data_IF_423038471158
#
_entry.id   IF_423038471158
#
_cell.length_a   1.000
_cell.length_b   1.000
_cell.length_c   1.000
_cell.angle_alpha   90.00
_cell.angle_beta   90.00
_cell.angle_gamma   90.00
#
_symmetry.space_group_name_H-M   'P 1'
#
loop_
_entity.id
_entity.type
_entity.pdbx_description
1 polymer ?
#
# COMPACT_ATOMS: atom_id res chain seq x y z
N UNK A 1 14.87 -21.34 3.87
CA UNK A 1 15.87 -20.77 4.41
C UNK A 1 15.80 -18.94 3.21
N UNK A 2 16.24 -19.22 1.97
CA UNK A 2 15.84 -17.68 1.66
C UNK A 2 14.31 -17.31 1.85
N UNK A 3 13.34 -17.34 1.64
CA UNK A 3 12.01 -17.01 1.95
C UNK A 3 11.93 -16.82 3.39
N UNK A 4 12.17 -17.42 4.17
CA UNK A 4 12.37 -17.68 5.71
C UNK A 4 12.74 -16.04 6.42
N UNK A 5 14.00 -16.26 5.95
CA UNK A 5 14.65 -15.00 6.11
C UNK A 5 14.18 -13.01 5.18
N UNK A 6 13.53 -13.42 4.03
CA UNK A 6 12.75 -12.56 3.65
C UNK A 6 11.56 -12.16 4.62
N UNK A 7 10.78 -13.63 4.94
CA UNK A 7 9.33 -12.83 5.63
C UNK A 7 9.84 -12.83 7.29
N UNK A 8 11.07 -12.70 8.22
CA UNK A 8 11.75 -12.17 9.15
C UNK A 8 12.27 -11.13 8.92
N UNK A 9 12.48 -10.40 7.87
CA UNK A 9 12.63 -9.27 7.54
C UNK A 9 11.30 -8.48 7.41
N UNK A 10 10.43 -8.59 6.84
CA UNK A 10 9.14 -8.23 6.18
C UNK A 10 8.71 -8.08 7.48
N UNK A 11 8.40 -9.04 8.86
CA UNK A 11 8.10 -9.01 10.30
C UNK A 11 9.16 -8.00 10.81
N UNK A 12 10.03 -7.97 11.00
CA UNK A 12 10.55 -6.82 11.63
C UNK A 12 10.12 -5.43 10.99
N UNK A 13 10.26 -5.10 9.95
CA UNK A 13 9.75 -3.83 9.47
C UNK A 13 8.27 -3.62 9.92
N UNK A 14 7.45 -4.28 10.00
CA UNK A 14 6.56 -4.47 10.16
C UNK A 14 6.18 -4.07 11.59
N UNK A 15 7.13 -4.56 12.18
CA UNK A 15 7.40 -4.31 14.01
C UNK A 15 7.83 -2.99 14.06
N UNK A 16 8.80 -2.77 13.50
CA UNK A 16 9.23 -1.13 13.74
C UNK A 16 8.07 -0.07 13.40
N UNK A 17 7.53 0.09 12.59
CA UNK A 17 6.26 0.52 11.82
C UNK A 17 5.28 0.84 12.74
N UNK A 18 5.22 -0.14 13.39
CA UNK A 18 4.12 -0.44 14.97
C UNK A 18 4.68 0.61 15.85
N UNK A 19 5.77 0.41 16.45
CA UNK A 19 6.64 1.18 17.44
C UNK A 19 6.96 2.25 17.20
N UNK A 20 7.41 2.49 15.84
CA UNK A 20 7.13 4.26 15.20
C UNK A 20 5.69 4.90 15.11
N UNK A 21 4.37 4.38 14.76
CA UNK A 21 3.45 4.94 14.86
C UNK A 21 2.81 5.17 16.52
N UNK A 22 3.51 4.04 17.33
CA UNK A 22 3.16 4.35 19.16
C UNK A 22 3.85 5.64 19.38
N UNK A 23 5.38 5.61 19.10
CA UNK A 23 5.87 6.68 19.19
C UNK A 23 5.30 8.26 18.78
N UNK A 24 4.69 7.77 17.36
CA UNK A 24 4.26 9.81 17.20
C UNK A 24 2.82 9.78 17.82
N UNK A 25 2.30 9.25 18.60
CA UNK A 25 1.43 9.32 19.79
C UNK A 25 2.01 10.22 21.18
N UNK A 26 2.94 10.11 21.38
CA UNK A 26 3.92 10.90 22.28
C UNK A 26 3.98 12.07 22.30
N UNK A 27 4.30 12.84 23.44
CA UNK A 27 4.74 14.43 23.34
C UNK A 27 6.36 13.55 22.37
N UNK A 28 6.54 14.97 21.04
CA UNK A 28 8.07 14.27 20.68
C UNK A 28 8.27 16.34 20.45
N UNK A 29 9.20 16.49 20.03
CA UNK A 29 9.34 17.49 19.32
C UNK A 29 9.53 17.93 18.09
N UNK A 30 9.05 18.73 17.30
CA UNK A 30 9.05 19.11 15.64
C UNK A 30 10.04 18.23 15.34
N UNK A 31 11.51 18.04 15.70
CA UNK A 31 12.42 17.34 15.10
C UNK A 31 12.54 15.68 15.41
N UNK A 32 12.02 15.04 16.05
CA UNK A 32 12.10 14.05 16.60
C UNK A 32 10.60 13.40 16.07
N UNK A 33 9.60 13.89 15.54
CA UNK A 33 8.36 13.80 14.74
C UNK A 33 8.91 13.59 13.21
N UNK A 34 9.21 14.48 12.90
CA UNK A 34 10.10 14.64 11.46
C UNK A 34 11.04 13.45 11.17
N UNK A 35 11.73 13.45 12.05
CA UNK A 35 12.70 11.92 12.66
C UNK A 35 11.79 10.74 11.92
N UNK A 36 11.46 10.53 12.80
CA UNK A 36 9.92 8.91 12.67
C UNK A 36 9.42 9.42 11.66
N UNK A 37 8.57 10.06 11.40
CA UNK A 37 7.71 10.01 9.98
C UNK A 37 8.97 9.45 9.09
N UNK A 38 10.24 10.24 8.60
CA UNK A 38 11.23 9.88 7.54
C UNK A 38 11.18 8.37 8.04
N UNK A 39 11.99 7.92 9.02
CA UNK A 39 11.99 6.45 9.59
C UNK A 39 10.96 5.54 9.10
N UNK A 40 9.18 6.06 9.34
CA UNK A 40 7.91 5.14 9.04
C UNK A 40 8.34 4.60 7.57
N UNK A 41 8.38 6.01 6.56
CA UNK A 41 8.41 6.27 5.30
C UNK A 41 9.65 5.08 4.80
N UNK A 42 10.82 5.42 5.29
CA UNK A 42 11.73 4.31 5.15
C UNK A 42 11.56 2.58 4.97
N UNK A 43 11.01 2.30 6.15
CA UNK A 43 10.73 1.00 6.54
C UNK A 43 9.19 0.64 5.79
N UNK A 44 8.35 1.56 5.42
CA UNK A 44 7.58 1.18 4.22
C UNK A 44 8.15 0.88 2.69
N UNK A 45 9.08 1.86 2.32
CA UNK A 45 9.75 1.59 0.90
C UNK A 45 10.80 -0.22 1.07
N UNK A 46 11.02 0.10 2.30
CA UNK A 46 11.70 -1.28 2.63
C UNK A 46 10.62 -2.40 2.29
N UNK A 47 9.94 -2.58 2.92
CA UNK A 47 8.72 -3.71 2.68
C UNK A 47 8.28 -3.37 1.17
N UNK A 48 8.06 -2.91 0.48
CA UNK A 48 7.83 -2.56 -0.73
C UNK A 48 8.55 -3.46 -1.64
N UNK A 49 10.09 -2.83 -1.80
CA UNK A 49 10.70 -3.25 -2.51
C UNK A 49 11.27 -4.72 -1.77
N UNK A 50 11.37 -5.44 -0.82
CA UNK A 50 10.91 -6.79 -0.64
C UNK A 50 10.09 -7.21 -1.18
N UNK A 51 8.49 -6.64 -1.09
CA UNK A 51 7.48 -7.26 -1.96
C UNK A 51 7.93 -7.85 -3.28
N UNK A 52 8.01 -6.87 -4.20
CA UNK A 52 8.32 -6.76 -4.93
C UNK A 52 9.24 -8.01 -5.57
N UNK A 53 10.54 -8.02 -4.85
CA UNK A 53 11.60 -9.04 -4.90
C UNK A 53 11.21 -10.73 -4.25
N UNK A 54 10.23 -10.45 -3.66
CA UNK A 54 9.74 -11.88 -2.80
C UNK A 54 8.62 -12.60 -3.13
N UNK A 55 7.83 -11.61 -3.70
CA UNK A 55 6.45 -12.01 -4.31
C UNK A 55 6.09 -11.26 -4.83
N UNK A 56 6.07 -11.56 -6.78
CA UNK A 56 6.09 -10.31 -8.00
C UNK A 56 4.08 -10.83 -7.80
N UNK A 57 3.29 -10.47 -6.85
CA UNK A 57 2.04 -10.18 -6.66
C UNK A 57 2.05 -8.76 -7.56
N UNK A 58 2.00 -8.91 -8.92
CA UNK A 58 1.02 -8.02 -9.70
C UNK A 58 -0.73 -7.95 -9.18
N UNK A 59 -1.08 -7.34 -8.75
CA UNK A 59 -2.44 -7.39 -8.18
C UNK A 59 -2.88 -6.82 -9.71
N UNK A 60 -3.03 -7.72 -10.78
CA UNK A 60 -4.05 -7.17 -11.96
C UNK A 60 -5.27 -7.11 -11.46
N UNK A 61 -5.73 -5.72 -10.86
CA UNK A 61 -6.94 -5.41 -10.25
C UNK A 61 -7.94 -5.93 -12.13
N UNK A 62 -9.00 -6.89 -11.59
CA UNK A 62 -9.63 -6.91 -12.54
C UNK A 62 -10.24 -5.69 -13.35
N UNK A 63 -9.90 -5.30 -14.65
CA UNK A 63 -10.78 -4.36 -15.67
C UNK A 63 -12.19 -4.58 -15.72
N UNK A 64 -12.99 -4.51 -14.91
CA UNK A 64 -13.98 -4.37 -15.47
C UNK A 64 -14.38 -3.34 -16.23
N UNK A 65 -14.41 -3.99 -17.26
CA UNK A 65 -14.79 -3.02 -18.38
C UNK A 65 -15.83 -1.93 -17.91
N UNK A 66 -15.87 -0.66 -17.82
CA UNK A 66 -16.96 -0.14 -18.24
C UNK A 66 -17.34 0.14 -19.67
N UNK A 67 -18.45 -0.51 -19.92
CA UNK A 67 -19.03 -0.70 -20.92
C UNK A 67 -20.28 0.28 -20.60
N UNK A 68 -20.24 1.64 -21.37
CA UNK A 68 -20.70 2.25 -22.27
C UNK A 68 -22.38 2.25 -21.59
N UNK A 69 -22.14 3.64 -20.39
CA UNK A 69 -23.84 4.38 -20.16
C UNK A 69 -23.23 5.70 -21.20
N UNK A 70 -23.59 5.80 -22.48
CA UNK A 70 -24.27 6.14 -23.45
C UNK A 70 -24.57 6.47 -25.08
N UNK A 71 -25.73 6.72 -25.32
CA UNK A 71 -26.20 6.72 -26.22
C UNK A 71 -26.91 5.76 -27.16
N UNK A 72 -28.24 5.75 -27.42
CA UNK A 72 -29.56 6.82 -27.85
C UNK A 72 -30.70 6.67 -27.60
N UNK A 73 -31.16 7.88 -27.38
CA UNK A 73 -32.37 7.99 -27.76
C UNK A 73 -33.05 7.99 -29.21
N UNK A 74 -33.81 7.20 -29.40
CA UNK A 74 -34.21 7.50 -30.73
C UNK A 74 -35.55 6.17 -31.06
N UNK A 75 -36.70 6.83 -31.54
CA UNK A 75 -38.04 6.18 -32.48
C UNK A 75 -38.42 5.13 -31.49
N UNK A 76 -40.19 5.07 -31.71
CA UNK A 76 -41.01 5.54 -32.32
C UNK A 76 -42.09 5.03 -31.77
N UNK A 77 -43.20 5.87 -31.72
CA UNK A 77 -44.71 5.38 -31.93
C UNK A 77 -45.11 3.63 -32.76
N UNK A 78 -46.50 3.25 -32.44
CA UNK A 78 -47.35 2.87 -32.79
C UNK A 78 -47.67 1.09 -31.85
N UNK A 79 -49.15 0.93 -32.22
CA UNK A 79 -49.45 -0.27 -30.85
C UNK A 79 -50.48 0.15 -30.46
#
# INVERSE_FOLDING_TARGET
MMLDEELALLRGHRSNISRYQRLLKTELTEFERRFIERRVSEERSAIEKLAVSAFPLTFQAPSRAMGNATTRLTASRHG
#
